data_IF_296978634804
#
_entry.id   IF_296978634804
#
_cell.length_a   1.000
_cell.length_b   1.000
_cell.length_c   1.000
_cell.angle_alpha   90.00
_cell.angle_beta   90.00
_cell.angle_gamma   90.00
#
_symmetry.space_group_name_H-M   'P 1'
#
loop_
_entity.id
_entity.type
_entity.pdbx_description
1 polymer ?
#
# COMPACT_ATOMS: atom_id res chain seq x y z
N UNK A 1 17.22 -17.28 14.57
CA UNK A 1 17.17 -16.60 13.00
C UNK A 1 17.15 -17.33 11.71
N UNK A 2 16.22 -17.45 11.50
CA UNK A 2 15.72 -18.23 10.49
C UNK A 2 16.46 -17.44 8.93
N UNK A 3 16.85 -18.29 8.72
CA UNK A 3 17.64 -17.19 7.05
C UNK A 3 16.75 -17.05 6.06
N UNK A 4 16.50 -15.31 5.69
CA UNK A 4 15.82 -15.51 4.81
C UNK A 4 15.81 -15.87 3.76
N UNK A 5 14.66 -16.78 3.24
CA UNK A 5 15.08 -18.12 2.30
C UNK A 5 15.54 -17.05 0.89
N UNK A 6 15.71 -15.36 0.53
CA UNK A 6 15.64 -14.82 -0.48
C UNK A 6 14.68 -14.01 -1.17
N UNK A 7 12.97 -14.19 -0.43
CA UNK A 7 12.18 -13.60 -1.17
C UNK A 7 11.24 -12.57 -0.07
N UNK A 8 11.49 -11.39 0.11
CA UNK A 8 10.81 -10.53 1.39
C UNK A 8 9.45 -10.04 0.10
N UNK A 9 7.93 -9.64 0.71
CA UNK A 9 7.11 -8.88 0.53
C UNK A 9 6.80 -8.51 1.42
N UNK A 10 6.48 -6.95 1.09
CA UNK A 10 6.51 -5.63 2.08
C UNK A 10 4.89 -5.13 1.52
N UNK A 11 3.89 -4.85 1.82
CA UNK A 11 2.90 -4.44 1.59
C UNK A 11 2.21 -3.26 2.65
N UNK A 12 2.29 -1.52 2.37
CA UNK A 12 2.07 -0.77 3.41
C UNK A 12 1.04 -0.18 2.57
N UNK A 13 0.79 0.82 3.77
CA UNK A 13 -0.31 2.18 3.43
C UNK A 13 0.43 2.67 1.87
N UNK A 14 -0.44 3.40 0.89
CA UNK A 14 0.18 4.12 0.16
C UNK A 14 0.29 5.89 0.74
N UNK A 15 0.85 6.75 -0.54
CA UNK A 15 1.25 7.93 -0.22
C UNK A 15 -0.06 8.53 0.45
N UNK A 16 -0.03 9.33 1.25
CA UNK A 16 -1.31 10.18 2.19
C UNK A 16 -2.42 10.94 0.86
N UNK A 17 -3.48 10.98 0.79
CA UNK A 17 -3.97 10.93 -0.32
C UNK A 17 -4.48 10.68 -1.56
N UNK A 18 -3.51 9.84 -2.00
CA UNK A 18 -3.91 8.17 -2.84
C UNK A 18 -3.94 6.78 -2.47
N UNK A 19 -5.27 6.62 -2.91
CA UNK A 19 -6.10 5.69 -2.61
C UNK A 19 -4.74 3.90 -3.10
N UNK A 20 -3.88 4.09 -3.13
CA UNK A 20 -3.22 2.89 -3.48
C UNK A 20 -2.30 2.49 -2.46
N UNK A 21 -1.45 1.27 -2.32
CA UNK A 21 -1.20 0.31 -1.75
C UNK A 21 0.31 0.51 -1.66
N UNK A 22 1.95 1.05 -0.98
CA UNK A 22 3.09 -0.08 -1.46
C UNK A 22 3.01 -1.17 -1.28
N UNK A 23 3.95 -1.91 -2.32
CA UNK A 23 4.62 -3.38 -2.32
C UNK A 23 6.07 -3.43 -2.76
N UNK A 24 6.52 -3.50 -1.89
CA UNK A 24 7.78 -3.70 -2.03
C UNK A 24 8.01 -5.32 -2.32
N UNK A 25 8.81 -6.01 -3.14
CA UNK A 25 9.85 -6.97 -3.70
C UNK A 25 11.03 -7.20 -3.49
N UNK A 26 11.48 -8.40 -3.21
CA UNK A 26 12.98 -8.35 -3.58
C UNK A 26 13.33 -8.65 -4.86
N UNK A 27 13.73 -8.56 -5.51
CA UNK A 27 14.78 -8.80 -6.95
C UNK A 27 14.54 -10.29 -7.55
N UNK A 28 14.37 -11.36 -6.19
CA UNK A 28 14.46 -12.87 -6.74
C UNK A 28 13.16 -13.15 -6.89
N UNK A 29 12.03 -12.04 -6.55
CA UNK A 29 10.27 -12.25 -6.42
C UNK A 29 9.47 -11.41 -7.31
N UNK A 30 10.60 -10.40 -7.91
CA UNK A 30 9.99 -9.54 -8.85
C UNK A 30 9.13 -9.79 -9.94
N UNK A 31 9.72 -10.93 -10.77
CA UNK A 31 9.38 -11.07 -12.00
C UNK A 31 8.10 -11.88 -11.67
N UNK A 32 7.83 -13.10 -10.67
CA UNK A 32 7.08 -14.15 -9.92
C UNK A 32 5.95 -13.19 -9.68
N UNK A 33 5.83 -12.22 -8.74
CA UNK A 33 5.41 -11.07 -8.39
C UNK A 33 4.53 -10.11 -9.41
N UNK A 34 4.76 -10.16 -10.52
CA UNK A 34 4.37 -9.07 -11.60
C UNK A 34 3.71 -9.88 -12.64
N UNK A 35 4.09 -10.82 -12.82
CA UNK A 35 3.20 -11.87 -13.38
C UNK A 35 1.95 -12.75 -13.00
N UNK A 36 2.23 -12.88 -11.37
CA UNK A 36 0.49 -13.01 -11.01
C UNK A 36 -0.06 -11.82 -10.55
N UNK A 37 0.37 -10.35 -10.52
CA UNK A 37 -0.86 -9.40 -10.86
C UNK A 37 -1.06 -8.73 -12.07
N UNK A 38 -0.68 -9.24 -13.16
CA UNK A 38 -0.64 -9.65 -14.09
C UNK A 38 -1.74 -10.63 -14.42
N UNK A 39 -1.98 -11.87 -14.59
CA UNK A 39 -2.93 -12.55 -14.00
C UNK A 39 -4.05 -12.37 -13.31
N UNK A 40 -3.65 -11.68 -12.45
CA UNK A 40 -5.46 -10.95 -11.60
C UNK A 40 -6.20 -10.14 -11.65
N UNK A 41 -5.24 -9.26 -13.33
CA UNK A 41 -5.81 -8.32 -13.62
C UNK A 41 -5.90 -7.37 -12.57
N UNK A 42 -4.84 -7.16 -11.59
CA UNK A 42 -4.14 -6.33 -10.97
C UNK A 42 -3.49 -4.80 -11.38
N UNK A 43 -3.84 -3.99 -11.59
CA UNK A 43 -3.09 -2.57 -11.96
C UNK A 43 -1.95 -2.48 -11.06
N UNK A 44 -0.75 -2.26 -11.56
CA UNK A 44 0.07 -1.66 -10.97
C UNK A 44 1.02 -0.80 -11.56
N UNK A 45 1.91 0.42 -11.19
CA UNK A 45 2.73 0.93 -11.44
C UNK A 45 3.91 0.66 -10.88
N UNK A 46 5.07 0.50 -11.72
CA UNK A 46 6.62 0.30 -10.69
C UNK A 46 6.87 2.04 -10.66
N UNK A 47 7.63 1.63 -8.87
CA UNK A 47 7.92 3.26 -9.26
C UNK A 47 9.78 3.26 -8.79
N UNK A 48 9.89 4.80 -9.12
CA UNK A 48 11.56 4.96 -9.18
C UNK A 48 11.89 5.27 -7.58
N UNK A 49 11.77 4.17 -6.96
CA UNK A 49 11.80 4.75 -5.57
C UNK A 49 12.90 3.17 -4.96
N UNK A 50 14.04 3.46 -4.24
CA UNK A 50 14.99 2.60 -3.74
C UNK A 50 14.80 2.26 -2.29
N UNK A 51 14.55 1.24 -1.87
CA UNK A 51 14.13 1.03 -0.22
C UNK A 51 15.54 0.23 0.43
N UNK A 52 16.15 1.25 1.25
CA UNK A 52 17.38 0.93 1.72
C UNK A 52 17.22 -0.19 2.74
N UNK A 53 16.20 -0.39 3.15
CA UNK A 53 15.83 -1.73 3.44
C UNK A 53 15.56 -2.92 2.92
N UNK A 54 15.80 -3.01 1.51
CA UNK A 54 15.73 -4.09 0.06
C UNK A 54 16.29 -3.62 -1.01
N UNK A 55 17.58 -3.73 -0.95
CA UNK A 55 18.56 -3.17 -1.69
C UNK A 55 18.35 -4.34 -3.03
N UNK A 56 18.32 -3.45 -4.27
CA UNK A 56 17.78 -4.30 -5.82
C UNK A 56 16.49 -4.93 -5.82
N UNK A 57 15.27 -4.52 -4.45
CA UNK A 57 13.88 -4.79 -4.72
C UNK A 57 13.22 -3.42 -5.38
N UNK A 58 12.10 -4.28 -6.38
CA UNK A 58 11.28 -3.49 -7.14
C UNK A 58 9.74 -2.67 -5.99
N UNK A 59 9.81 -1.79 -5.96
CA UNK A 59 8.68 -1.17 -5.44
C UNK A 59 7.48 -0.88 -6.29
N UNK A 60 6.15 -0.73 -6.13
CA UNK A 60 4.88 -0.74 -6.81
C UNK A 60 3.99 -0.18 -6.20
N UNK A 61 3.61 0.40 -6.78
CA UNK A 61 1.98 1.45 -6.25
C UNK A 61 0.79 0.07 -6.87
N UNK A 62 -0.05 -0.14 -6.16
CA UNK A 62 -1.37 -0.68 -6.42
C UNK A 62 -2.27 -0.25 -6.06
N UNK A 63 -3.32 -0.20 -6.45
CA UNK A 63 -4.79 0.61 -6.19
C UNK A 63 -5.39 0.11 -4.86
N UNK A 64 -5.67 0.88 -4.11
CA UNK A 64 -6.45 0.00 -2.51
C UNK A 64 -7.38 -0.56 -2.89
N UNK A 65 -8.20 -0.31 -3.74
CA UNK A 65 -9.07 -1.44 -4.35
C UNK A 65 -9.39 -2.64 -4.53
N UNK A 66 -8.14 -2.97 -5.49
CA UNK A 66 -7.88 -4.50 -5.51
C UNK A 66 -7.37 -5.21 -4.11
N UNK A 67 -7.46 -4.00 -3.50
CA UNK A 67 -7.15 -5.33 -1.56
C UNK A 67 -8.66 -6.05 -1.67
N UNK A 68 -9.44 -5.30 -2.52
CA UNK A 68 -11.12 -5.89 -2.06
C UNK A 68 -11.55 -5.56 -0.66
N UNK A 69 -12.96 -5.69 -1.10
CA UNK A 69 -14.03 -5.53 0.70
C UNK A 69 -13.82 -6.42 1.60
N UNK A 70 -12.69 -8.01 1.23
CA UNK A 70 -12.98 -8.88 2.03
C UNK A 70 -11.16 -9.54 1.98
N UNK A 71 -10.52 -8.84 1.36
CA UNK A 71 -8.95 -8.52 1.18
C UNK A 71 -8.68 -10.26 -0.21
N UNK A 72 -10.12 -10.14 -0.67
CA UNK A 72 -9.75 -11.26 -1.75
C UNK A 72 -8.98 -11.08 -2.95
N UNK A 73 -9.04 -9.40 -3.32
CA UNK A 73 -8.23 -9.58 -4.70
C UNK A 73 -7.04 -9.45 -4.24
N UNK A 74 -6.19 -8.69 -3.82
CA UNK A 74 -4.96 -9.00 -3.45
C UNK A 74 -4.17 -10.06 -2.56
N UNK A 75 -5.47 -10.66 -2.02
CA UNK A 75 -4.74 -11.94 -0.90
C UNK A 75 -4.75 -13.14 -2.04
N UNK A 76 -5.91 -13.52 -3.17
CA UNK A 76 -5.62 -14.19 -3.80
C UNK A 76 -4.50 -14.62 -5.07
N UNK A 77 -4.05 -13.34 -5.22
CA UNK A 77 -2.82 -12.91 -6.10
C UNK A 77 -1.34 -13.54 -4.98
N UNK A 78 -1.47 -12.91 -3.60
CA UNK A 78 -0.43 -13.32 -2.76
C UNK A 78 -0.38 -15.22 -3.03
N UNK A 79 -1.22 -16.08 -2.54
CA UNK A 79 -1.84 -17.07 -2.60
C UNK A 79 -0.61 -17.92 -3.96
N UNK A 80 -0.90 -17.09 -4.73
CA UNK A 80 -0.63 -17.63 -6.78
C UNK A 80 0.92 -17.41 -6.51
N UNK A 81 1.08 -16.02 -5.92
CA UNK A 81 2.46 -15.83 -5.71
C UNK A 81 3.57 -16.51 -4.95
N UNK A 82 3.35 -16.87 -3.71
CA UNK A 82 3.48 -17.78 -3.47
C UNK A 82 3.90 -19.33 -3.81
N UNK A 83 3.19 -19.86 -4.19
CA UNK A 83 3.31 -21.17 -5.14
C UNK A 83 4.21 -21.04 -6.41
N UNK A 84 3.92 -19.57 -6.89
CA UNK A 84 5.00 -19.46 -7.84
C UNK A 84 6.54 -19.11 -8.02
N UNK A 85 6.92 -18.37 -6.50
CA UNK A 85 8.29 -18.93 -5.97
C UNK A 85 8.66 -20.19 -5.06
N UNK A 86 7.61 -21.17 -4.92
CA UNK A 86 7.91 -22.66 -4.44
C UNK A 86 9.35 -22.97 -4.93
N UNK A 87 10.10 -24.17 -4.38
CA UNK A 87 9.91 -24.35 -2.90
C UNK A 87 10.38 -23.24 -1.93
N UNK A 88 10.70 -21.82 -2.08
CA UNK A 88 11.14 -21.45 -0.96
C UNK A 88 9.63 -20.32 -0.97
N UNK A 89 9.49 -20.26 0.43
CA UNK A 89 8.62 -19.76 1.03
C UNK A 89 8.80 -17.98 1.32
N UNK A 90 7.89 -16.85 0.97
CA UNK A 90 8.33 -16.03 1.19
C UNK A 90 7.75 -15.24 2.28
N UNK A 91 8.52 -14.55 3.03
CA UNK A 91 8.62 -13.29 3.67
C UNK A 91 7.42 -12.28 3.77
N UNK A 92 6.17 -12.24 4.21
CA UNK A 92 5.05 -11.61 3.86
C UNK A 92 5.09 -10.39 5.08
N UNK A 93 4.89 -9.10 5.25
CA UNK A 93 4.67 -8.40 6.35
C UNK A 93 3.87 -7.26 5.64
N UNK A 94 3.06 -7.24 6.59
CA UNK A 94 1.93 -6.18 6.17
C UNK A 94 1.34 -5.35 6.89
N UNK A 95 1.58 -4.28 6.45
CA UNK A 95 1.80 -2.80 8.06
C UNK A 95 2.67 -3.24 9.07
N UNK A 96 3.84 -3.94 8.72
CA UNK A 96 4.92 -3.78 9.44
C UNK A 96 4.99 -5.07 10.50
N UNK A 97 3.62 -5.87 10.13
CA UNK A 97 3.32 -7.37 10.87
C UNK A 97 3.66 -8.46 9.89
N UNK A 98 4.52 -9.18 10.51
CA UNK A 98 4.57 -10.70 9.52
C UNK A 98 3.14 -11.43 9.17
N UNK A 99 3.34 -12.19 8.07
CA UNK A 99 2.21 -12.75 8.20
C UNK A 99 3.00 -14.34 7.24
N UNK A 100 2.34 -15.25 7.56
CA UNK A 100 1.85 -16.50 6.86
C UNK A 100 1.04 -16.61 5.39
N UNK A 101 1.45 -16.50 4.38
CA UNK A 101 0.57 -16.92 3.43
C UNK A 101 -0.88 -17.62 3.09
N UNK A 102 0.13 -18.73 3.76
CA UNK A 102 -0.87 -19.88 3.71
C UNK A 102 -2.41 -19.52 4.84
N UNK A 103 -2.02 -18.87 5.40
CA UNK A 103 -3.27 -18.66 6.35
C UNK A 103 -4.17 -17.42 5.98
N UNK A 104 -4.73 -17.49 4.68
CA UNK A 104 -5.29 -17.00 3.91
C UNK A 104 -6.60 -16.16 4.50
N UNK A 105 -7.53 -16.38 5.71
CA UNK A 105 -7.64 -15.57 7.16
C UNK A 105 -7.36 -14.42 7.34
N UNK A 106 -5.86 -15.06 7.92
CA UNK A 106 -5.20 -13.72 8.45
C UNK A 106 -4.61 -12.63 7.44
N UNK A 107 -4.27 -12.97 6.39
CA UNK A 107 -3.68 -12.12 5.24
C UNK A 107 -5.08 -11.44 4.64
N UNK A 108 -5.89 -11.73 4.34
CA UNK A 108 -6.86 -10.99 4.14
C UNK A 108 -7.80 -10.29 5.00
N UNK A 109 -7.78 -10.54 6.51
CA UNK A 109 -8.20 -9.63 7.43
C UNK A 109 -7.53 -8.07 7.66
N UNK A 110 -5.88 -8.53 7.35
CA UNK A 110 -5.00 -7.66 7.73
C UNK A 110 -4.95 -6.53 6.02
N UNK A 111 -5.16 -7.28 5.25
CA UNK A 111 -5.60 -6.36 3.52
C UNK A 111 -6.48 -5.44 3.73
N UNK A 112 -7.83 -6.10 4.74
CA UNK A 112 -9.05 -5.15 5.09
C UNK A 112 -8.89 -4.40 6.18
N UNK A 113 -8.02 -4.50 7.55
CA UNK A 113 -7.28 -3.26 8.31
C UNK A 113 -6.34 -2.14 7.42
N UNK A 114 -5.25 -2.77 6.49
CA UNK A 114 -4.61 -1.26 5.85
C UNK A 114 -6.01 -0.83 5.43
N UNK A 115 -6.61 -1.09 4.33
CA UNK A 115 -7.60 -0.60 3.68
C UNK A 115 -7.93 0.40 4.30
N UNK A 116 -8.92 0.05 5.81
CA UNK A 116 -9.91 0.79 6.68
C UNK A 116 -9.10 1.80 7.15
N UNK A 117 -7.65 1.89 7.02
CA UNK A 117 -6.77 2.91 8.27
C UNK A 117 -6.37 3.76 6.84
N UNK A 118 -6.47 3.29 5.35
CA UNK A 118 -6.15 4.39 4.61
C UNK A 118 -7.18 5.19 4.38
N UNK A 119 -8.39 4.48 4.18
CA UNK A 119 -9.81 5.36 3.94
C UNK A 119 -9.88 6.27 5.63
N UNK A 120 -9.54 6.08 6.24
CA UNK A 120 -9.05 7.16 7.38
C UNK A 120 -8.62 7.96 7.87
N UNK A 121 -7.05 8.08 6.77
CA UNK A 121 -6.57 8.70 6.65
C UNK A 121 -7.05 9.69 6.09
N UNK A 122 -7.27 9.30 4.57
CA UNK A 122 -7.81 10.14 3.50
C UNK A 122 -9.13 11.03 3.68
N UNK A 123 -9.14 10.98 4.83
CA UNK A 123 -11.10 11.36 5.38
C UNK A 123 -10.46 12.60 6.21
N UNK A 124 -9.31 12.06 7.29
CA UNK A 124 -8.58 12.64 8.20
C UNK A 124 -8.17 14.33 6.99
N UNK A 125 -7.23 13.53 6.04
CA UNK A 125 -6.66 14.78 5.11
C UNK A 125 -7.31 16.08 4.31
N UNK A 126 -8.76 15.53 4.07
CA UNK A 126 -10.03 16.16 3.51
C UNK A 126 -10.41 16.80 4.76
N UNK A 127 -10.54 16.77 5.67
CA UNK A 127 -11.35 17.56 6.65
C UNK A 127 -9.50 18.58 6.83
N UNK A 128 -8.55 18.25 7.13
CA UNK A 128 -7.56 19.37 7.71
C UNK A 128 -7.83 20.26 6.43
N UNK A 129 -7.62 20.01 4.82
CA UNK A 129 -7.94 20.63 3.96
C UNK A 129 -9.16 21.67 3.65
N UNK A 130 -9.97 21.03 4.41
CA UNK A 130 -11.39 21.91 4.63
C UNK A 130 -11.06 22.34 5.42
N UNK A 131 -10.53 22.48 6.81
CA UNK A 131 -10.33 23.87 7.84
C UNK A 131 -9.18 24.43 7.26
N UNK A 132 -7.88 24.13 6.69
CA UNK A 132 -7.09 25.28 6.02
C UNK A 132 -7.64 25.95 5.21
N UNK A 133 -8.28 25.63 3.74
CA UNK A 133 -9.63 26.58 3.34
C UNK A 133 -10.57 27.37 4.05
N UNK A 134 -10.80 27.37 4.62
CA UNK A 134 -12.16 28.19 6.01
C UNK A 134 -11.05 29.03 6.87
N UNK A 135 -10.31 28.49 6.89
CA UNK A 135 -9.13 29.77 7.92
C UNK A 135 -8.44 30.56 6.82
N UNK A 136 -7.91 30.37 5.56
CA UNK A 136 -7.82 30.68 4.59
C UNK A 136 -8.50 31.86 4.10
N UNK A 137 -9.56 31.52 3.54
CA UNK A 137 -10.71 32.22 3.48
C UNK A 137 -11.18 33.34 4.23
N UNK A 138 -11.19 33.17 5.68
CA UNK A 138 -11.43 34.28 6.88
C UNK A 138 -10.17 35.35 7.00
N UNK A 139 -9.13 34.71 6.62
CA UNK A 139 -8.23 35.77 7.16
C UNK A 139 -7.38 36.37 5.60
N UNK A 140 -8.20 36.29 4.13
CA UNK A 140 -8.13 37.18 2.92
C UNK A 140 -9.38 38.55 3.71
N UNK A 141 -10.40 37.45 3.77
CA UNK A 141 -12.21 38.55 3.57
C UNK A 141 -11.84 39.53 4.70
N UNK A 142 -11.09 39.74 6.04
CA UNK A 142 -10.48 40.87 6.75
C UNK A 142 -9.61 41.76 6.28
N UNK A 143 -8.63 41.34 5.34
CA UNK A 143 -7.79 42.50 4.47
C UNK A 143 -8.43 43.28 4.01
N UNK A 144 -9.36 42.88 3.28
CA UNK A 144 -10.15 43.66 2.28
C UNK A 144 -10.96 44.80 3.04
N UNK A 145 -11.25 44.46 4.54
CA UNK A 145 -12.15 45.27 5.29
C UNK A 145 -11.17 46.63 5.86
N UNK A 146 -10.21 47.04 5.63
CA UNK A 146 -9.25 47.83 5.93
C UNK A 146 -8.99 49.33 4.79
N UNK A 147 -10.55 49.95 4.41
CA UNK A 147 -10.64 50.99 3.70
C UNK A 147 -9.66 52.06 4.82
N UNK A 148 -9.04 53.11 4.24
CA UNK A 148 -8.36 54.06 4.82
C UNK A 148 -8.97 55.05 5.16
N UNK A 149 -9.47 55.28 6.48
CA UNK A 149 -10.32 56.99 6.06
C UNK A 149 -9.26 58.29 6.36
#
# INVERSE_FOLDING_TARGET
MTASTGVELRISGGLAGTQTVEVAVTENGAEALLGVLDKHEIGYEVLDKRLESLPGGTVLSVGSFHLGPNGSGLGQALQDFARAVAPIVPEVTIGGTPYEIAESGAVASALVALRTAQDAEDAAAAEARAKWERGYEMEQGADDSEEPK
#
